data_IF_334597385887
#
_entry.id   IF_334597385887
#
_cell.length_a   1.000
_cell.length_b   1.000
_cell.length_c   1.000
_cell.angle_alpha   90.00
_cell.angle_beta   90.00
_cell.angle_gamma   90.00
#
_symmetry.space_group_name_H-M   'P 1'
#
loop_
_entity.id
_entity.type
_entity.pdbx_description
1 polymer ?
#
# COMPACT_ATOMS: atom_id res chain seq x y z
N UNK A 1 -16.55 8.31 -28.61
CA UNK A 1 -16.76 9.44 -27.26
C UNK A 1 -16.82 8.92 -26.19
N UNK A 2 -15.96 9.60 -25.71
CA UNK A 2 -15.61 9.27 -24.26
C UNK A 2 -16.24 9.59 -23.27
N UNK A 3 -16.75 9.04 -22.26
CA UNK A 3 -17.59 9.31 -21.31
C UNK A 3 -17.50 10.64 -20.50
N UNK A 4 -16.25 11.01 -20.08
CA UNK A 4 -15.24 11.98 -19.82
C UNK A 4 -15.96 13.25 -20.74
N UNK A 5 -15.36 13.09 -22.39
CA UNK A 5 -15.79 14.03 -23.44
C UNK A 5 -17.34 14.51 -23.05
N UNK A 6 -17.98 13.47 -23.22
CA UNK A 6 -19.55 14.22 -23.09
C UNK A 6 -19.73 14.85 -22.03
N UNK A 7 -19.53 14.32 -20.58
CA UNK A 7 -19.57 14.85 -19.35
C UNK A 7 -19.17 16.74 -19.49
N UNK A 8 -18.22 17.00 -20.00
CA UNK A 8 -16.83 17.99 -19.76
C UNK A 8 -18.08 18.94 -21.22
N UNK A 9 -18.46 18.56 -22.57
CA UNK A 9 -19.34 18.99 -23.19
C UNK A 9 -20.60 19.34 -22.55
N UNK A 10 -21.51 18.59 -21.79
CA UNK A 10 -22.62 18.86 -21.42
C UNK A 10 -22.44 19.86 -19.89
N UNK A 11 -21.44 19.66 -19.47
CA UNK A 11 -21.04 20.71 -17.99
C UNK A 11 -20.91 22.30 -18.57
N UNK A 12 -20.04 21.91 -19.46
CA UNK A 12 -19.53 22.98 -20.20
C UNK A 12 -20.46 24.09 -20.95
N UNK A 13 -21.41 23.12 -21.76
CA UNK A 13 -22.57 23.70 -22.30
C UNK A 13 -23.42 24.40 -21.04
N UNK A 14 -24.49 23.72 -19.92
CA UNK A 14 -24.69 23.93 -18.98
C UNK A 14 -24.01 25.02 -18.78
N UNK A 15 -22.74 25.35 -18.13
CA UNK A 15 -22.49 26.92 -17.54
C UNK A 15 -22.54 28.16 -18.61
N UNK A 16 -22.00 27.61 -19.74
CA UNK A 16 -22.12 28.73 -20.73
C UNK A 16 -23.62 28.83 -20.75
N UNK A 17 -24.76 28.27 -20.88
CA UNK A 17 -25.61 28.96 -20.60
C UNK A 17 -26.54 29.60 -19.68
N UNK A 18 -25.83 29.31 -18.59
CA UNK A 18 -25.81 30.02 -16.99
C UNK A 18 -25.13 31.20 -17.09
N UNK A 19 -24.33 31.39 -17.30
CA UNK A 19 -23.49 32.62 -17.63
C UNK A 19 -24.06 33.49 -18.62
N UNK A 20 -24.35 33.11 -19.64
CA UNK A 20 -25.22 34.12 -20.63
C UNK A 20 -26.63 34.61 -19.98
N UNK A 21 -27.43 33.74 -19.52
CA UNK A 21 -28.71 33.89 -19.02
C UNK A 21 -28.33 34.88 -17.34
N UNK A 22 -27.38 34.76 -17.12
CA UNK A 22 -27.20 35.68 -15.70
C UNK A 22 -26.49 36.98 -16.36
N UNK A 23 -25.63 37.10 -17.15
CA UNK A 23 -25.71 38.40 -18.19
C UNK A 23 -26.70 38.88 -18.67
N UNK A 24 -27.31 38.52 -19.58
CA UNK A 24 -28.49 38.91 -19.61
C UNK A 24 -29.68 39.60 -18.73
N UNK A 25 -29.58 39.13 -17.52
CA UNK A 25 -30.96 39.29 -16.47
C UNK A 25 -30.09 40.64 -15.54
N UNK A 26 -28.56 40.59 -15.98
CA UNK A 26 -27.87 41.70 -15.15
C UNK A 26 -28.42 43.30 -16.23
N UNK A 27 -28.76 42.81 -16.98
CA UNK A 27 -28.20 44.20 -18.63
C UNK A 27 -30.05 44.09 -18.44
N UNK A 28 -31.07 43.54 -18.45
CA UNK A 28 -32.08 44.33 -18.52
C UNK A 28 -33.18 44.27 -17.36
N UNK A 29 -33.41 45.75 -16.74
CA UNK A 29 -34.31 45.85 -15.80
C UNK A 29 -35.56 44.86 -15.51
N UNK A 30 -36.45 44.73 -16.70
CA UNK A 30 -37.43 44.02 -16.80
C UNK A 30 -37.10 42.84 -16.85
N UNK A 31 -36.28 41.91 -16.29
CA UNK A 31 -36.17 40.39 -15.99
C UNK A 31 -36.04 39.75 -14.37
N UNK A 32 -37.16 38.96 -14.94
CA UNK A 32 -37.85 38.20 -15.39
C UNK A 32 -38.83 38.29 -15.84
N UNK A 33 -39.45 39.09 -17.63
CA UNK A 33 -40.72 39.73 -17.49
C UNK A 33 -41.98 38.71 -17.26
N UNK A 34 -42.23 38.01 -16.71
CA UNK A 34 -43.05 37.27 -16.03
C UNK A 34 -43.14 35.63 -14.84
N UNK A 35 -43.79 36.04 -14.23
CA UNK A 35 -43.73 34.45 -12.88
C UNK A 35 -43.71 33.23 -14.22
N UNK A 36 -44.21 33.17 -15.00
CA UNK A 36 -44.55 31.94 -15.98
C UNK A 36 -43.01 31.54 -16.32
N UNK A 37 -42.09 32.78 -16.89
CA UNK A 37 -40.75 32.39 -17.63
C UNK A 37 -39.76 32.39 -16.43
N UNK A 38 -39.70 32.69 -14.93
CA UNK A 38 -39.18 31.81 -14.02
C UNK A 38 -39.67 30.84 -13.90
N UNK A 39 -40.58 30.45 -13.66
CA UNK A 39 -41.21 29.08 -13.24
C UNK A 39 -40.87 28.11 -14.38
N UNK A 40 -40.37 28.58 -15.40
CA UNK A 40 -40.11 27.96 -16.75
C UNK A 40 -38.76 27.49 -16.38
N UNK A 41 -37.64 28.64 -16.57
CA UNK A 41 -36.29 28.10 -15.80
C UNK A 41 -36.15 27.47 -14.91
N UNK A 42 -36.52 27.51 -13.63
CA UNK A 42 -35.88 27.13 -12.89
C UNK A 42 -36.72 25.30 -12.72
N UNK A 43 -38.02 24.79 -13.32
CA UNK A 43 -37.97 23.89 -13.51
C UNK A 43 -36.81 23.40 -14.56
N UNK A 44 -36.65 23.94 -15.93
CA UNK A 44 -35.34 23.26 -16.29
C UNK A 44 -34.14 23.26 -15.98
N UNK A 45 -33.91 23.85 -15.01
CA UNK A 45 -32.50 24.04 -14.06
C UNK A 45 -32.96 22.68 -13.23
N UNK A 46 -34.17 22.51 -12.89
CA UNK A 46 -34.24 21.48 -11.78
C UNK A 46 -34.16 19.88 -12.32
N UNK A 47 -34.89 19.78 -13.90
CA UNK A 47 -34.45 18.93 -14.46
C UNK A 47 -33.33 18.10 -15.00
N UNK A 48 -32.38 19.56 -15.44
CA UNK A 48 -30.77 19.34 -15.34
C UNK A 48 -30.08 18.75 -14.41
N UNK A 49 -30.53 19.40 -13.26
CA UNK A 49 -29.85 19.06 -12.02
C UNK A 49 -29.84 17.33 -11.90
N UNK A 50 -30.98 16.96 -11.81
CA UNK A 50 -31.56 15.41 -11.80
C UNK A 50 -31.24 14.66 -12.75
N UNK A 51 -31.55 15.05 -14.03
CA UNK A 51 -30.63 14.13 -14.64
C UNK A 51 -29.22 14.22 -14.80
N UNK A 52 -28.64 15.23 -14.56
CA UNK A 52 -26.64 14.67 -14.50
C UNK A 52 -26.51 14.22 -12.90
N UNK A 53 -27.53 14.27 -11.97
CA UNK A 53 -27.21 13.33 -10.73
C UNK A 53 -27.10 11.77 -11.21
N UNK A 54 -28.66 11.81 -11.71
CA UNK A 54 -28.93 10.49 -12.22
C UNK A 54 -28.05 9.62 -13.03
N UNK A 55 -27.45 10.16 -13.94
CA UNK A 55 -26.48 10.20 -15.03
C UNK A 55 -24.94 9.86 -14.05
N UNK A 56 -24.34 10.62 -12.91
CA UNK A 56 -23.67 10.24 -12.24
C UNK A 56 -23.61 9.22 -11.36
N UNK A 57 -24.88 9.03 -10.85
CA UNK A 57 -25.02 7.68 -9.87
C UNK A 57 -24.75 6.60 -11.31
N UNK A 58 -25.53 5.95 -11.91
CA UNK A 58 -25.20 5.17 -13.03
C UNK A 58 -23.86 4.58 -13.93
N UNK A 59 -23.07 6.32 -13.71
CA UNK A 59 -21.89 5.66 -14.43
C UNK A 59 -20.70 6.11 -13.53
N UNK A 60 -21.19 5.87 -11.88
CA UNK A 60 -20.35 6.04 -10.84
C UNK A 60 -19.68 4.39 -10.39
N UNK A 61 -20.50 3.39 -10.49
CA UNK A 61 -20.41 2.16 -10.41
C UNK A 61 -19.24 1.50 -11.20
N UNK A 62 -18.70 1.92 -12.53
CA UNK A 62 -18.01 1.68 -13.04
C UNK A 62 -16.43 2.28 -12.31
N UNK A 63 -16.83 2.97 -12.03
CA UNK A 63 -15.36 3.60 -11.09
C UNK A 63 -14.74 3.00 -9.63
N UNK A 64 -15.95 2.60 -9.22
CA UNK A 64 -16.20 1.23 -7.68
C UNK A 64 -15.55 0.39 -8.47
N UNK A 65 -16.17 -0.45 -9.91
CA UNK A 65 -15.74 -1.49 -9.99
C UNK A 65 -14.27 -1.36 -10.57
N UNK A 66 -13.79 -0.67 -11.62
CA UNK A 66 -12.40 -0.06 -11.45
C UNK A 66 -11.61 -0.14 -10.33
N UNK A 67 -11.86 0.69 -9.11
CA UNK A 67 -11.06 1.01 -7.76
C UNK A 67 -11.20 -0.56 -7.13
N UNK A 68 -12.06 -1.44 -6.90
CA UNK A 68 -12.37 -2.69 -6.66
C UNK A 68 -11.46 -4.12 -7.29
N UNK A 69 -11.62 -3.98 -8.54
CA UNK A 69 -10.10 -4.20 -9.11
C UNK A 69 -9.13 -3.73 -9.18
N UNK A 70 -8.73 -2.48 -9.21
CA UNK A 70 -7.55 -1.93 -9.04
C UNK A 70 -7.22 -3.09 -7.64
N UNK A 71 -7.65 -2.73 -6.60
CA UNK A 71 -7.43 -3.67 -4.90
C UNK A 71 -7.29 -4.74 -5.10
N UNK A 72 -8.32 -5.32 -5.67
CA UNK A 72 -8.24 -6.90 -5.95
C UNK A 72 -6.87 -7.61 -6.76
N UNK A 73 -5.99 -6.98 -7.78
CA UNK A 73 -5.31 -6.79 -8.31
C UNK A 73 -4.30 -6.46 -7.41
N UNK A 74 -4.27 -5.47 -6.50
CA UNK A 74 -3.05 -5.22 -5.62
C UNK A 74 -2.98 -6.41 -4.78
N UNK A 75 -4.44 -7.28 -4.01
CA UNK A 75 -4.28 -8.42 -3.45
C UNK A 75 -3.67 -9.40 -4.22
N UNK A 76 -3.96 -9.99 -5.11
CA UNK A 76 -3.47 -10.88 -5.79
C UNK A 76 -2.33 -10.63 -7.05
N UNK A 77 -1.52 -9.40 -6.44
CA UNK A 77 -0.51 -8.88 -7.06
C UNK A 77 0.51 -8.93 -6.34
N UNK A 78 0.01 -9.38 -5.13
CA UNK A 78 1.17 -9.19 -3.23
C UNK A 78 2.49 -10.17 -3.57
N UNK A 79 2.65 -10.31 -5.36
CA UNK A 79 3.87 -11.79 -5.26
C UNK A 79 4.81 -11.01 -6.35
N UNK A 80 5.16 -9.41 -6.33
CA UNK A 80 6.64 -8.70 -7.01
C UNK A 80 6.77 -7.30 -6.89
N UNK A 81 6.46 -6.96 -5.54
CA UNK A 81 6.71 -5.67 -5.57
C UNK A 81 8.55 -5.03 -5.78
N UNK A 82 8.79 -4.71 -6.96
CA UNK A 82 9.85 -4.19 -7.43
C UNK A 82 10.34 -3.45 -5.58
N UNK A 83 10.60 -3.75 -4.60
CA UNK A 83 10.92 -3.05 -3.71
C UNK A 83 12.75 -3.16 -4.31
N UNK A 84 13.49 -1.90 -3.90
CA UNK A 84 15.28 -1.80 -3.99
C UNK A 84 15.26 -3.08 -2.69
N UNK A 85 15.35 -4.93 -3.23
CA UNK A 85 15.61 -5.36 -2.38
C UNK A 85 16.69 -5.87 -1.04
N UNK A 86 16.29 -5.27 0.02
CA UNK A 86 16.48 -5.41 0.87
C UNK A 86 17.71 -6.46 0.96
N UNK A 87 19.16 -6.19 0.69
CA UNK A 87 19.97 -7.70 1.08
C UNK A 87 19.95 -8.04 2.65
N UNK A 88 19.49 -9.24 2.77
CA UNK A 88 19.58 -9.94 4.07
C UNK A 88 20.79 -10.30 4.71
N UNK A 89 21.79 -10.59 3.57
CA UNK A 89 23.46 -10.70 3.89
C UNK A 89 23.71 -9.12 4.54
N UNK A 90 23.34 -8.27 4.01
CA UNK A 90 23.67 -6.92 4.52
C UNK A 90 23.72 -6.43 5.41
N UNK A 91 22.26 -7.08 6.47
CA UNK A 91 21.66 -6.70 7.20
C UNK A 91 22.25 -7.64 8.03
N UNK A 92 22.61 -8.56 8.24
CA UNK A 92 23.23 -9.52 9.06
C UNK A 92 24.40 -9.58 9.57
N UNK A 93 25.57 -8.73 8.16
CA UNK A 93 26.71 -7.76 8.44
C UNK A 93 26.39 -6.41 9.65
N UNK A 94 25.54 -5.54 8.68
CA UNK A 94 25.44 -4.29 9.31
C UNK A 94 25.29 -4.55 10.73
N UNK A 95 24.02 -5.32 11.28
CA UNK A 95 23.86 -5.36 12.77
C UNK A 95 24.54 -6.17 13.74
N UNK A 96 25.90 -6.73 13.11
CA UNK A 96 26.79 -7.22 13.70
C UNK A 96 27.06 -8.72 13.78
N UNK A 97 25.59 -9.04 13.74
CA UNK A 97 25.40 -10.99 13.68
C UNK A 97 26.21 -11.93 13.43
N UNK A 98 26.71 -11.80 12.23
CA UNK A 98 28.41 -12.31 12.59
C UNK A 98 29.51 -12.03 13.76
N UNK A 99 29.71 -11.40 14.29
CA UNK A 99 30.62 -10.87 15.41
C UNK A 99 30.06 -12.29 16.22
N UNK A 100 29.08 -12.61 16.62
CA UNK A 100 29.10 -13.35 17.37
C UNK A 100 28.33 -14.96 17.19
N UNK A 101 27.61 -15.19 15.75
CA UNK A 101 27.23 -16.32 15.08
C UNK A 101 28.35 -17.03 13.59
N UNK A 102 29.02 -17.81 13.78
CA UNK A 102 29.22 -18.86 12.11
C UNK A 102 28.43 -18.71 11.39
N UNK A 103 28.58 -18.34 10.27
CA UNK A 103 27.55 -18.24 8.90
C UNK A 103 28.66 -18.40 7.81
N UNK A 104 28.61 -19.68 7.30
CA UNK A 104 29.25 -20.00 6.12
C UNK A 104 29.38 -19.17 5.02
N UNK A 105 28.09 -19.00 4.46
CA UNK A 105 27.98 -18.10 3.51
C UNK A 105 28.32 -16.39 3.43
N UNK A 106 27.78 -15.97 4.93
CA UNK A 106 28.75 -14.41 5.38
C UNK A 106 30.10 -14.69 5.47
N UNK A 107 31.08 -15.81 5.37
CA UNK A 107 31.91 -16.00 5.38
C UNK A 107 32.32 -15.62 7.00
N UNK A 108 31.67 -15.49 8.24
CA UNK A 108 32.01 -15.43 9.68
C UNK A 108 31.82 -16.75 10.37
N UNK A 109 33.42 -16.54 11.63
CA UNK A 109 33.61 -17.58 11.88
C UNK A 109 33.49 -17.26 13.44
N UNK A 110 32.74 -16.25 14.23
CA UNK A 110 32.44 -16.38 15.48
C UNK A 110 31.79 -17.28 16.76
N UNK A 111 32.29 -18.17 17.28
CA UNK A 111 31.73 -18.85 18.33
C UNK A 111 30.94 -18.61 19.98
N UNK A 112 30.66 -17.07 19.81
CA UNK A 112 29.84 -16.58 20.88
C UNK A 112 28.31 -16.99 21.37
N UNK A 113 27.70 -17.33 19.71
CA UNK A 113 26.80 -18.00 19.65
C UNK A 113 26.34 -19.07 18.90
N UNK A 114 26.04 -20.37 18.65
CA UNK A 114 25.98 -21.33 17.79
C UNK A 114 26.18 -20.92 16.39
N UNK A 115 26.58 -21.88 15.76
CA UNK A 115 26.63 -21.64 14.64
C UNK A 115 25.19 -21.73 13.31
N UNK A 116 25.03 -21.06 13.17
CA UNK A 116 23.60 -21.05 12.25
C UNK A 116 23.77 -21.73 10.81
N UNK A 117 24.56 -22.22 10.10
CA UNK A 117 24.54 -23.72 9.58
C UNK A 117 24.24 -24.36 9.80
N UNK A 118 24.44 -25.05 11.45
CA UNK A 118 23.72 -25.97 12.19
C UNK A 118 22.45 -26.15 12.76
N UNK A 119 22.35 -24.58 13.49
CA UNK A 119 21.65 -24.40 14.49
C UNK A 119 19.90 -24.10 13.61
N UNK A 120 19.58 -24.15 12.35
CA UNK A 120 18.37 -23.38 11.66
C UNK A 120 17.73 -24.49 11.06
N UNK A 121 19.03 -25.53 10.81
CA UNK A 121 18.68 -26.77 9.89
C UNK A 121 17.48 -27.65 10.29
N UNK A 122 16.62 -27.33 9.39
CA UNK A 122 15.46 -27.98 9.80
C UNK A 122 14.12 -27.55 10.66
N UNK A 123 14.51 -26.13 10.68
CA UNK A 123 13.62 -25.23 11.62
C UNK A 123 12.53 -24.71 10.74
N UNK A 124 11.51 -23.72 11.06
CA UNK A 124 10.80 -23.13 10.12
C UNK A 124 11.25 -21.59 10.45
N UNK A 125 11.20 -21.15 9.10
CA UNK A 125 11.22 -19.59 9.15
C UNK A 125 10.71 -18.58 10.63
N UNK A 126 9.52 -19.27 10.80
CA UNK A 126 8.85 -18.71 11.87
C UNK A 126 9.94 -18.92 13.19
N UNK A 127 10.23 -19.72 13.67
CA UNK A 127 11.38 -19.95 14.44
C UNK A 127 12.81 -19.08 13.95
N UNK A 128 13.31 -18.89 13.02
CA UNK A 128 13.85 -17.89 12.72
C UNK A 128 13.96 -16.82 13.16
N UNK A 129 12.29 -16.16 12.73
CA UNK A 129 12.10 -15.37 13.01
C UNK A 129 11.69 -14.68 14.40
N UNK A 130 11.62 -15.90 15.56
CA UNK A 130 11.12 -15.64 16.91
C UNK A 130 12.46 -16.13 17.34
N UNK A 131 13.28 -16.56 17.11
CA UNK A 131 14.85 -16.45 17.52
C UNK A 131 15.66 -15.34 17.25
N UNK A 132 15.50 -14.32 15.99
CA UNK A 132 16.09 -12.77 16.65
C UNK A 132 15.28 -11.55 17.27
N UNK A 133 14.23 -12.05 17.48
CA UNK A 133 12.56 -11.13 18.12
C UNK A 133 12.74 -11.31 19.68
N UNK A 134 12.87 -12.39 20.19
CA UNK A 134 12.76 -13.85 21.42
C UNK A 134 13.99 -14.43 21.47
N UNK A 135 15.08 -13.97 21.39
CA UNK A 135 16.26 -15.21 21.38
C UNK A 135 16.16 -15.99 22.89
N UNK A 136 15.92 -15.50 24.01
CA UNK A 136 15.38 -15.94 25.26
C UNK A 136 14.32 -16.67 25.47
N UNK A 137 13.43 -16.81 23.87
CA UNK A 137 12.49 -18.42 24.05
C UNK A 137 12.86 -19.82 23.99
N UNK A 138 13.85 -19.75 23.24
CA UNK A 138 15.02 -20.57 22.72
C UNK A 138 16.41 -20.51 22.96
N UNK A 139 16.94 -21.35 23.75
CA UNK A 139 18.56 -20.89 23.74
C UNK A 139 18.87 -22.43 23.27
N UNK A 140 20.01 -22.58 22.32
CA UNK A 140 20.94 -23.46 21.99
C UNK A 140 21.82 -24.39 22.72
N UNK A 141 21.28 -25.48 23.03
CA UNK A 141 22.48 -26.55 24.40
C UNK A 141 23.89 -26.40 24.18
N UNK A 142 24.25 -25.64 25.02
CA UNK A 142 25.71 -24.86 25.47
C UNK A 142 25.58 -23.54 25.02
N UNK A 143 24.84 -23.20 24.79
CA UNK A 143 24.93 -21.54 24.86
C UNK A 143 24.24 -21.40 26.34
N UNK A 144 24.60 -19.51 26.16
CA UNK A 144 24.00 -18.91 27.09
C UNK A 144 22.70 -17.92 27.44
N UNK A 145 21.88 -18.07 27.67
CA UNK A 145 20.66 -16.66 28.18
C UNK A 145 21.56 -15.98 28.00
N UNK A 146 21.01 -14.32 27.35
CA UNK A 146 20.94 -13.01 28.08
C UNK A 146 22.35 -12.43 27.23
N UNK A 147 22.65 -13.35 26.42
CA UNK A 147 23.64 -12.92 25.50
C UNK A 147 23.95 -12.63 23.80
N UNK A 148 22.25 -12.81 23.42
CA UNK A 148 21.99 -12.30 22.17
C UNK A 148 21.08 -11.16 22.47
N UNK A 149 21.19 -9.81 22.19
CA UNK A 149 20.76 -8.59 22.26
C UNK A 149 19.03 -8.91 21.65
N UNK A 150 18.06 -8.86 22.87
CA UNK A 150 16.66 -8.79 22.45
C UNK A 150 15.94 -7.67 21.92
N UNK A 151 16.52 -6.81 21.85
CA UNK A 151 16.04 -5.06 20.87
C UNK A 151 16.05 -5.33 19.78
N UNK A 152 16.44 -6.14 19.13
CA UNK A 152 16.28 -6.17 17.25
C UNK A 152 15.24 -5.60 16.90
N UNK A 153 14.04 -6.10 17.12
CA UNK A 153 12.30 -5.50 16.55
C UNK A 153 12.39 -4.11 16.96
N UNK A 154 13.15 -3.68 17.97
CA UNK A 154 12.95 -1.96 17.76
C UNK A 154 14.14 -1.35 17.02
N UNK A 155 15.08 -2.22 16.76
CA UNK A 155 16.45 -1.82 15.98
C UNK A 155 16.18 -1.87 14.77
N UNK A 156 15.61 -3.16 13.79
CA UNK A 156 15.57 -3.14 12.32
C UNK A 156 14.22 -2.72 12.01
N UNK A 157 14.09 -2.51 10.68
CA UNK A 157 12.79 -2.00 9.91
C UNK A 157 11.88 -3.47 9.93
N UNK A 158 10.59 -3.16 9.51
CA UNK A 158 10.07 -4.33 9.57
C UNK A 158 10.34 -5.06 7.80
N UNK A 159 11.13 -4.72 6.85
CA UNK A 159 11.49 -4.69 6.31
C UNK A 159 13.01 -5.32 5.98
N UNK A 160 13.84 -5.06 6.84
CA UNK A 160 15.35 -5.59 7.24
C UNK A 160 14.98 -6.53 8.06
N UNK A 161 14.25 -7.01 8.98
CA UNK A 161 13.82 -8.07 9.67
C UNK A 161 13.79 -9.33 8.63
N UNK A 162 12.58 -9.11 7.40
CA UNK A 162 11.95 -10.00 6.61
C UNK A 162 13.01 -10.09 5.87
N UNK A 163 13.79 -9.46 5.36
CA UNK A 163 15.18 -9.63 4.58
C UNK A 163 16.06 -10.51 5.33
N UNK A 164 15.92 -10.42 6.21
CA UNK A 164 16.95 -11.00 7.42
C UNK A 164 16.92 -12.37 7.63
N UNK A 165 15.24 -12.86 8.16
CA UNK A 165 15.10 -13.81 8.32
C UNK A 165 14.89 -14.44 6.49
N UNK A 166 14.34 -14.52 5.61
CA UNK A 166 14.60 -14.70 4.50
C UNK A 166 16.02 -15.23 3.92
N UNK A 167 17.11 -14.07 4.35
CA UNK A 167 18.09 -14.62 4.30
C UNK A 167 18.95 -16.15 4.79
N UNK A 168 18.55 -15.92 5.94
CA UNK A 168 19.04 -16.68 7.21
C UNK A 168 18.16 -18.32 6.69
N UNK A 169 16.68 -18.30 6.75
CA UNK A 169 16.18 -19.38 6.27
C UNK A 169 16.89 -19.80 5.05
N UNK A 170 17.29 -19.46 3.93
CA UNK A 170 17.78 -19.84 2.04
C UNK A 170 19.09 -20.38 2.94
N UNK A 171 19.97 -19.83 3.65
CA UNK A 171 21.20 -20.25 3.77
C UNK A 171 21.87 -21.00 5.02
N UNK A 172 20.91 -21.12 5.93
CA UNK A 172 20.65 -22.18 7.50
C UNK A 172 19.92 -23.17 7.29
N UNK A 173 19.24 -23.49 5.97
CA UNK A 173 18.61 -24.28 5.80
C UNK A 173 17.40 -25.11 7.03
N UNK A 174 16.76 -23.68 6.93
CA UNK A 174 15.11 -23.69 7.30
C UNK A 174 14.46 -24.20 6.25
N UNK A 175 13.59 -24.89 7.06
CA UNK A 175 12.01 -24.96 6.01
C UNK A 175 11.18 -24.19 6.15
N UNK A 176 11.26 -24.02 4.45
CA UNK A 176 9.80 -22.72 3.79
C UNK A 176 8.56 -22.86 4.59
#
# INVERSE_FOLDING_TARGET
MDTATIFYILGGTLVALALVTSFLGLRSEKFPGSSRALGGMLAGAAIIVVATGFFAVLNGEEELEAFEAELAAEEEGGAEEPTTSIDGAEVFVGYGCGQCHSLSDAGTTAQVGPSLDDALQGKTVEFVRTAIIDPNDFVEPGFSADIMPADYEAELSPEELEALVAYLAEVGGADG
#
